data_IF_675759513254
#
_entry.id   IF_675759513254
#
_cell.length_a   1.000
_cell.length_b   1.000
_cell.length_c   1.000
_cell.angle_alpha   90.00
_cell.angle_beta   90.00
_cell.angle_gamma   90.00
#
_symmetry.space_group_name_H-M   'P 1'
#
loop_
_entity.id
_entity.type
_entity.pdbx_description
1 polymer ?
#
# COMPACT_ATOMS: atom_id res chain seq x y z
N UNK A 1 -16.56 -5.05 3.66
CA UNK A 1 -15.51 -5.41 4.62
C UNK A 1 -14.62 -6.88 4.48
N UNK A 2 -13.68 -7.14 3.54
CA UNK A 2 -13.01 -8.21 2.78
C UNK A 2 -12.05 -8.39 3.25
N UNK A 3 -11.27 -9.36 4.08
CA UNK A 3 -10.25 -9.79 4.78
C UNK A 3 -9.56 -10.67 3.35
N UNK A 4 -7.98 -9.66 2.39
CA UNK A 4 -7.41 -10.27 1.41
C UNK A 4 -7.01 -11.82 2.08
N UNK A 5 -7.25 -12.92 1.15
CA UNK A 5 -6.70 -14.30 1.22
C UNK A 5 -5.69 -14.27 -0.17
N UNK A 6 -4.41 -13.88 -0.04
CA UNK A 6 -3.84 -15.08 -0.94
C UNK A 6 -3.00 -15.92 -1.22
N UNK A 7 -3.66 -16.67 0.28
CA UNK A 7 -3.58 -18.42 0.24
C UNK A 7 -2.33 -18.91 1.17
N UNK A 8 -2.53 -19.79 1.57
CA UNK A 8 -1.30 -20.68 2.53
C UNK A 8 -0.61 -20.77 1.72
N UNK A 9 -0.36 -20.86 0.33
CA UNK A 9 1.16 -21.48 -0.42
C UNK A 9 1.91 -20.02 -0.23
N UNK A 10 1.08 -18.67 -0.62
CA UNK A 10 1.46 -17.54 -0.64
C UNK A 10 2.47 -16.93 0.39
N UNK A 11 1.52 -17.43 1.74
CA UNK A 11 1.89 -16.70 3.35
C UNK A 11 3.33 -17.99 3.01
N UNK A 12 3.21 -18.86 2.81
CA UNK A 12 4.54 -20.34 3.13
C UNK A 12 5.86 -19.79 2.09
N UNK A 13 5.42 -18.70 1.20
CA UNK A 13 6.34 -18.74 0.05
C UNK A 13 7.08 -17.22 0.15
N UNK A 14 6.55 -16.57 1.12
CA UNK A 14 7.07 -14.85 1.08
C UNK A 14 7.12 -15.20 2.77
N UNK A 15 6.53 -15.81 3.70
CA UNK A 15 7.07 -15.92 5.45
C UNK A 15 8.38 -16.31 5.31
N UNK A 16 9.36 -16.88 4.60
CA UNK A 16 10.89 -17.27 5.24
C UNK A 16 12.00 -15.87 4.44
N UNK A 17 11.11 -15.32 3.28
CA UNK A 17 12.08 -14.32 2.75
C UNK A 17 12.37 -13.22 3.76
N UNK A 18 13.68 -12.82 3.61
CA UNK A 18 14.01 -11.46 3.83
C UNK A 18 14.17 -10.57 3.20
N UNK A 19 13.78 -9.10 3.40
CA UNK A 19 12.83 -7.85 3.31
C UNK A 19 13.47 -7.48 1.18
N UNK A 20 14.67 -8.28 1.02
CA UNK A 20 15.25 -7.59 -0.20
C UNK A 20 14.71 -8.92 -1.05
N UNK A 21 14.55 -10.37 -0.31
CA UNK A 21 13.98 -10.89 -1.28
C UNK A 21 12.86 -11.08 -1.98
N UNK A 22 12.36 -10.45 -0.67
CA UNK A 22 10.66 -10.29 -1.05
C UNK A 22 10.25 -8.94 -2.28
N UNK A 23 11.41 -8.40 -1.98
CA UNK A 23 11.19 -7.26 -3.33
C UNK A 23 12.12 -7.90 -4.90
N UNK A 24 12.63 -8.77 -4.50
CA UNK A 24 13.15 -9.71 -5.67
C UNK A 24 12.13 -10.57 -6.43
N UNK A 25 11.77 -11.17 -5.35
CA UNK A 25 10.20 -11.61 -5.42
C UNK A 25 8.94 -10.66 -6.79
N UNK A 26 8.87 -9.95 -5.80
CA UNK A 26 7.62 -8.91 -6.60
C UNK A 26 8.09 -8.10 -8.08
N UNK A 27 9.80 -8.26 -8.04
CA UNK A 27 10.26 -7.64 -9.30
C UNK A 27 10.05 -8.57 -10.37
N UNK A 28 10.13 -9.96 -10.13
CA UNK A 28 10.18 -10.94 -10.83
C UNK A 28 8.82 -11.00 -11.36
N UNK A 29 7.83 -11.05 -10.36
CA UNK A 29 6.01 -10.77 -10.96
C UNK A 29 5.46 -9.73 -11.33
N UNK A 30 6.48 -8.86 -11.53
CA UNK A 30 6.46 -7.80 -12.69
C UNK A 30 5.84 -8.55 -14.22
N UNK A 31 6.77 -9.65 -14.23
CA UNK A 31 6.67 -10.43 -15.73
C UNK A 31 6.12 -11.96 -15.43
N UNK A 32 5.90 -12.46 -14.53
CA UNK A 32 5.54 -13.83 -13.92
C UNK A 32 3.89 -13.69 -13.10
N UNK A 33 3.01 -14.79 -13.60
CA UNK A 33 1.80 -14.66 -12.54
C UNK A 33 2.22 -15.80 -11.65
N UNK A 34 2.92 -16.98 -11.83
CA UNK A 34 3.54 -17.91 -10.91
C UNK A 34 4.40 -18.04 -10.75
N UNK A 35 5.68 -17.95 -9.26
CA UNK A 35 6.91 -17.95 -9.00
C UNK A 35 6.85 -19.75 -7.96
N UNK A 36 7.73 -20.57 -8.41
CA UNK A 36 7.73 -21.90 -7.76
C UNK A 36 6.39 -22.43 -7.86
N UNK A 37 5.68 -22.39 -9.04
CA UNK A 37 4.36 -22.64 -9.10
C UNK A 37 2.92 -22.29 -8.12
N UNK A 38 3.42 -21.22 -7.05
CA UNK A 38 2.62 -20.40 -6.51
C UNK A 38 2.07 -19.14 -7.10
N UNK A 39 0.40 -18.90 -7.51
CA UNK A 39 0.32 -17.59 -7.65
C UNK A 39 0.73 -16.26 -7.16
N UNK A 40 1.54 -15.62 -7.52
CA UNK A 40 1.68 -14.32 -7.07
C UNK A 40 0.81 -13.34 -7.49
N UNK A 41 1.22 -12.04 -6.40
CA UNK A 41 0.32 -10.59 -7.19
C UNK A 41 1.66 -9.95 -8.47
N UNK A 42 0.58 -9.77 -9.31
CA UNK A 42 1.42 -8.78 -10.31
C UNK A 42 0.88 -7.64 -10.31
N UNK A 43 1.46 -6.99 -11.09
CA UNK A 43 1.52 -5.16 -11.14
C UNK A 43 1.15 -4.27 -12.53
N UNK A 44 0.05 -3.47 -12.15
CA UNK A 44 -0.44 -2.68 -13.52
C UNK A 44 0.93 -2.42 -14.28
N UNK A 45 0.22 -2.09 -15.70
CA UNK A 45 1.76 -2.19 -16.69
C UNK A 45 2.09 -0.38 -16.73
N UNK A 46 3.41 -0.34 -17.42
CA UNK A 46 4.39 0.63 -16.92
C UNK A 46 3.59 2.33 -17.24
N UNK A 47 2.94 2.21 -18.13
CA UNK A 47 2.23 3.56 -18.41
C UNK A 47 1.04 3.91 -16.76
N UNK A 48 0.51 3.17 -16.41
CA UNK A 48 -0.19 2.94 -15.18
C UNK A 48 1.05 3.45 -14.26
N UNK A 49 1.72 2.47 -13.42
CA UNK A 49 3.07 2.84 -12.64
C UNK A 49 3.14 4.49 -12.67
N UNK A 50 3.56 4.54 -13.78
CA UNK A 50 4.54 5.95 -14.18
C UNK A 50 3.97 7.30 -13.87
N UNK A 51 2.42 7.08 -14.33
CA UNK A 51 1.29 8.37 -14.04
C UNK A 51 1.08 8.69 -12.67
N UNK A 52 1.06 7.12 -11.94
CA UNK A 52 0.30 7.53 -10.30
C UNK A 52 1.95 7.99 -9.66
N UNK A 53 3.25 7.24 -9.80
CA UNK A 53 3.96 7.41 -9.21
C UNK A 53 5.16 8.08 -9.85
N UNK A 54 5.11 8.62 -10.95
CA UNK A 54 6.53 8.67 -11.63
C UNK A 54 7.73 7.77 -11.69
N UNK A 55 7.24 6.62 -11.62
CA UNK A 55 8.35 5.50 -11.48
C UNK A 55 7.78 4.25 -12.11
N UNK A 56 8.14 3.33 -12.53
CA UNK A 56 7.80 2.03 -12.93
C UNK A 56 8.68 0.72 -12.67
N UNK A 57 8.12 -0.46 -12.25
CA UNK A 57 8.43 -1.82 -11.68
C UNK A 57 9.58 -1.69 -10.61
N UNK A 58 10.94 -1.83 -11.17
CA UNK A 58 11.87 -2.09 -10.49
C UNK A 58 12.27 -0.99 -9.51
N UNK A 59 11.96 0.35 -9.93
CA UNK A 59 12.53 1.53 -9.66
C UNK A 59 11.40 2.16 -8.51
N UNK A 60 9.52 1.53 -8.91
CA UNK A 60 8.75 1.99 -8.31
C UNK A 60 8.60 0.69 -7.09
N UNK A 61 9.20 -0.26 -7.31
CA UNK A 61 8.88 -1.33 -5.63
C UNK A 61 10.09 -1.13 -5.32
N UNK A 62 11.14 -0.21 -5.36
CA UNK A 62 12.38 -0.52 -4.72
C UNK A 62 11.97 0.75 -4.00
N UNK A 63 11.35 2.00 -4.33
CA UNK A 63 11.24 2.89 -3.13
C UNK A 63 10.13 2.11 -2.32
N UNK A 64 9.02 1.47 -2.33
CA UNK A 64 8.35 0.92 -1.36
C UNK A 64 8.97 0.05 -0.60
N UNK A 65 9.85 -0.88 -1.18
CA UNK A 65 10.83 -1.74 -0.41
C UNK A 65 11.67 -0.65 1.00
N UNK A 66 12.22 0.23 0.31
CA UNK A 66 12.87 1.68 1.26
C UNK A 66 12.43 1.66 2.27
N UNK A 67 10.54 2.31 1.67
CA UNK A 67 9.24 3.31 2.61
C UNK A 67 9.18 1.64 3.78
N UNK A 68 8.66 0.42 3.15
CA UNK A 68 8.24 -0.46 4.30
C UNK A 68 9.54 -1.16 5.31
N UNK A 69 10.63 -0.98 4.77
CA UNK A 69 12.15 -0.74 5.85
C UNK A 69 12.02 0.09 6.98
N UNK A 70 11.51 1.21 6.46
CA UNK A 70 12.08 2.30 7.01
C UNK A 70 10.91 1.93 8.38
N UNK A 71 9.51 1.83 7.94
CA UNK A 71 8.49 1.36 9.14
C UNK A 71 8.98 -0.02 9.90
N UNK A 72 9.54 -0.91 9.43
CA UNK A 72 9.67 -1.94 10.23
C UNK A 72 10.72 -1.98 10.80
N UNK A 73 11.72 -0.80 10.85
CA UNK A 73 12.32 -0.07 11.74
C UNK A 73 11.86 0.77 12.63
N UNK A 74 11.08 1.62 11.67
CA UNK A 74 10.22 2.71 13.48
C UNK A 74 9.77 1.80 14.26
N UNK A 75 8.75 1.02 13.77
CA UNK A 75 8.49 -0.05 14.61
C UNK A 75 9.13 -0.27 15.89
N UNK A 76 10.03 -1.21 15.46
CA UNK A 76 11.02 -1.91 16.07
C UNK A 76 11.56 -1.12 17.40
N UNK A 77 11.99 0.09 17.50
CA UNK A 77 12.20 1.25 18.25
C UNK A 77 11.40 1.82 18.47
N UNK A 78 9.76 1.83 18.26
CA UNK A 78 8.76 1.94 19.33
C UNK A 78 8.53 0.82 20.38
N UNK A 79 9.26 -0.52 20.14
CA UNK A 79 8.60 -1.18 20.54
C UNK A 79 7.18 -1.94 20.45
N UNK A 80 7.34 -1.61 19.41
CA UNK A 80 5.58 -2.56 18.51
C UNK A 80 6.25 -2.21 17.35
N UNK A 81 6.92 -3.82 17.24
CA UNK A 81 7.69 -4.41 16.00
C UNK A 81 6.34 -5.34 15.17
N UNK A 82 6.53 -5.47 14.30
CA UNK A 82 5.84 -5.55 13.47
C UNK A 82 5.57 -7.66 13.37
N UNK A 83 4.21 -7.73 13.30
CA UNK A 83 3.66 -9.33 13.36
C UNK A 83 2.35 -9.42 13.23
N UNK A 84 2.05 -10.64 12.95
CA UNK A 84 1.14 -11.52 12.32
C UNK A 84 -0.21 -10.67 12.91
N UNK A 85 -0.19 -10.33 14.37
CA UNK A 85 -1.95 -9.74 14.74
C UNK A 85 -1.63 -8.02 14.88
N UNK A 86 -0.61 -7.06 13.97
CA UNK A 86 -0.83 -6.15 13.76
C UNK A 86 -1.90 -5.51 12.63
N UNK A 87 -2.41 -4.22 12.55
CA UNK A 87 -3.34 -3.43 12.01
C UNK A 87 -3.13 -2.71 11.59
N UNK A 88 -2.57 -2.63 10.00
CA UNK A 88 -2.15 -1.61 8.56
C UNK A 88 -3.42 -1.25 8.53
N UNK A 89 -2.93 0.24 8.17
CA UNK A 89 -4.22 1.06 7.36
C UNK A 89 -3.19 1.93 6.30
N UNK A 90 -3.09 1.32 4.72
CA UNK A 90 -2.48 2.15 3.63
C UNK A 90 -3.54 3.18 3.00
N UNK A 91 -3.13 4.53 3.39
CA UNK A 91 -4.65 5.90 2.78
C UNK A 91 -4.00 6.34 1.98
N UNK A 92 -4.80 6.14 0.36
CA UNK A 92 -4.15 6.40 -0.73
C UNK A 92 -3.25 5.55 -1.11
N UNK A 93 -3.88 4.08 -1.11
CA UNK A 93 -2.96 3.19 -1.18
C UNK A 93 -2.72 2.73 -2.67
N UNK A 94 -3.51 3.41 -3.85
CA UNK A 94 -3.32 3.89 -5.17
C UNK A 94 -3.43 1.91 -5.52
N UNK A 95 -2.67 1.36 -6.25
CA UNK A 95 -2.30 0.03 -6.82
C UNK A 95 -1.80 -0.96 -5.40
N UNK A 96 -1.64 -0.57 -4.43
CA UNK A 96 -1.31 -1.26 -3.26
C UNK A 96 0.24 -1.75 -2.99
N UNK A 97 1.06 -0.71 -3.71
CA UNK A 97 2.63 -0.55 -4.22
C UNK A 97 3.19 -1.14 -2.62
N UNK A 98 2.85 -0.17 -1.75
CA UNK A 98 3.53 -0.48 -0.56
C UNK A 98 3.00 -1.62 0.61
N UNK A 99 1.66 -2.08 0.70
CA UNK A 99 1.11 -2.77 1.59
C UNK A 99 1.49 -3.61 1.72
N UNK A 100 1.67 -4.17 -0.10
CA UNK A 100 2.14 -5.63 -0.28
C UNK A 100 3.19 -6.06 0.55
N UNK A 101 3.95 -5.26 0.96
CA UNK A 101 5.42 -6.06 1.74
C UNK A 101 5.22 -6.33 2.63
N UNK A 102 3.93 -5.56 3.33
CA UNK A 102 3.59 -5.57 4.72
C UNK A 102 2.74 -7.53 5.05
N UNK A 103 2.65 -8.00 4.13
CA UNK A 103 2.13 -9.42 3.60
C UNK A 103 3.28 -10.66 4.52
N UNK A 104 4.81 -9.97 4.13
CA UNK A 104 5.53 -11.11 5.18
C UNK A 104 5.26 -10.90 6.39
N UNK A 105 4.98 -9.89 7.23
CA UNK A 105 5.35 -9.47 8.87
C UNK A 105 3.74 -9.59 9.40
N UNK A 106 2.87 -9.29 8.76
CA UNK A 106 1.09 -8.75 8.77
C UNK A 106 0.45 -9.83 7.97
N UNK A 107 -0.37 -10.80 9.20
CA UNK A 107 -1.53 -11.21 8.44
C UNK A 107 -2.72 -10.14 7.49
N UNK A 108 -2.38 -11.00 6.26
CA UNK A 108 -3.17 -10.45 5.11
C UNK A 108 -4.73 -9.48 5.33
N UNK A 109 -5.65 -10.44 6.40
CA UNK A 109 -6.37 -9.80 7.14
C UNK A 109 -6.73 -8.81 7.66
N UNK A 110 -5.30 -8.46 8.18
CA UNK A 110 -4.92 -7.14 9.13
C UNK A 110 -4.12 -5.75 8.28
N UNK A 111 -4.81 -6.17 7.08
CA UNK A 111 -3.81 -5.32 5.96
C UNK A 111 -5.52 -4.54 5.40
N UNK A 112 -5.52 -2.90 5.65
CA UNK A 112 -6.25 -2.63 4.68
C UNK A 112 -5.74 -1.11 3.81
N UNK A 113 -5.94 -1.60 2.60
CA UNK A 113 -5.91 -0.43 1.41
C UNK A 113 -7.04 0.64 1.43
N UNK A 114 -7.01 1.78 1.32
CA UNK A 114 -8.12 2.61 1.06
C UNK A 114 -8.02 3.86 0.05
N UNK A 115 -8.71 4.10 -0.97
CA UNK A 115 -8.42 4.80 -1.83
C UNK A 115 -9.58 5.89 -2.24
N UNK A 116 -9.64 6.91 -2.79
CA UNK A 116 -10.32 7.86 -3.47
C UNK A 116 -10.93 7.74 -4.68
N UNK A 117 -9.62 6.93 -5.51
CA UNK A 117 -9.98 7.00 -7.43
C UNK A 117 -10.50 5.44 -7.39
N UNK A 118 -11.81 5.15 -7.99
CA UNK A 118 -12.35 3.96 -8.19
C UNK A 118 -11.13 3.58 -9.10
N UNK A 119 -10.71 3.89 -9.91
CA UNK A 119 -9.67 3.06 -10.76
C UNK A 119 -8.49 2.22 -10.25
N UNK A 120 -8.15 3.19 -9.07
CA UNK A 120 -7.00 2.37 -7.88
C UNK A 120 -7.76 1.27 -7.32
N UNK A 121 -8.84 1.20 -6.94
CA UNK A 121 -9.47 0.13 -6.35
C UNK A 121 -9.58 -1.23 -7.41
N UNK A 122 -10.00 -0.77 -8.80
CA UNK A 122 -10.12 -1.60 -9.34
C UNK A 122 -9.01 -2.69 -10.49
N UNK A 123 -7.71 -1.60 -10.17
CA UNK A 123 -6.78 -2.02 -10.38
C UNK A 123 -6.34 -2.78 -9.42
N UNK A 124 -5.76 -2.79 -8.08
CA UNK A 124 -5.99 -3.44 -7.07
C UNK A 124 -6.19 -4.40 -7.14
N UNK A 125 -7.53 -5.41 -7.70
CA UNK A 125 -8.41 -6.06 -7.72
C UNK A 125 -7.74 -6.92 -8.71
N UNK A 126 -7.39 -5.87 -9.65
CA UNK A 126 -7.19 -7.04 -11.17
C UNK A 126 -5.43 -7.87 -10.53
N UNK A 127 -4.79 -7.01 -10.23
CA UNK A 127 -3.65 -7.31 -9.88
C UNK A 127 -3.04 -8.53 -8.85
N UNK A 128 -4.18 -8.25 -7.59
CA UNK A 128 -3.81 -9.41 -6.85
C UNK A 128 -4.43 -10.64 -6.84
N UNK A 129 -4.51 -11.01 -7.75
CA UNK A 129 -5.57 -12.47 -8.36
C UNK A 129 -6.80 -12.35 -8.03
N UNK A 130 -7.43 -13.17 -9.20
CA UNK A 130 -9.06 -12.76 -8.87
C UNK A 130 -9.84 -13.14 -7.94
N UNK A 131 -10.20 -11.74 -7.38
CA UNK A 131 -11.86 -11.94 -7.17
C UNK A 131 -12.15 -10.06 -7.19
N UNK A 132 -12.86 -9.81 -7.93
CA UNK A 132 -13.54 -8.63 -7.99
C UNK A 132 -15.08 -8.56 -8.52
N UNK A 133 -15.28 -9.74 -9.70
CA UNK A 133 -16.42 -10.13 -9.93
C UNK A 133 -17.35 -10.60 -9.63
N UNK A 134 -17.32 -11.07 -8.01
CA UNK A 134 -17.90 -12.02 -7.77
C UNK A 134 -18.22 -10.78 -6.18
N UNK A 135 -18.05 -9.62 -6.10
CA UNK A 135 -18.99 -8.58 -5.33
C UNK A 135 -20.15 -8.17 -6.09
N UNK A 136 -19.11 -7.64 -7.33
CA UNK A 136 -20.10 -6.76 -7.92
C UNK A 136 -21.72 -7.76 -8.36
N UNK A 137 -21.38 -8.88 -8.79
CA UNK A 137 -22.41 -9.71 -8.69
C UNK A 137 -23.47 -9.93 -7.61
N UNK A 138 -22.99 -9.62 -6.64
CA UNK A 138 -23.67 -10.04 -5.30
C UNK A 138 -24.04 -8.79 -4.70
N UNK A 139 -24.67 -7.03 -5.61
CA UNK A 139 -25.52 -6.13 -5.22
C UNK A 139 -24.82 -4.79 -4.28
N UNK A 140 -23.43 -4.95 -3.94
CA UNK A 140 -22.91 -3.74 -2.44
C UNK A 140 -22.60 -3.21 -3.40
N UNK A 141 -22.60 -1.57 -2.87
CA UNK A 141 -22.39 -0.49 -3.43
C UNK A 141 -20.94 -0.39 -4.68
N UNK A 142 -21.02 0.30 -5.32
CA UNK A 142 -19.95 1.07 -6.05
C UNK A 142 -20.05 2.31 -6.64
N UNK A 143 -19.35 2.92 -6.32
CA UNK A 143 -18.96 4.68 -6.74
C UNK A 143 -17.98 4.84 -7.95
N UNK A 144 -18.14 5.79 -8.77
CA UNK A 144 -17.38 6.16 -10.10
C UNK A 144 -17.49 7.77 -10.01
N UNK A 145 -16.70 8.56 -10.66
CA UNK A 145 -15.54 8.58 -11.70
C UNK A 145 -14.40 9.53 -11.12
N UNK A 146 -12.86 8.62 -11.34
CA UNK A 146 -11.91 9.61 -12.17
C UNK A 146 -11.14 10.46 -11.27
N UNK A 147 -9.44 10.55 -11.19
CA UNK A 147 -8.30 11.41 -12.04
C UNK A 147 -7.13 11.17 -11.73
N UNK A 148 -6.19 10.99 -12.72
CA UNK A 148 -4.92 11.09 -12.95
C UNK A 148 -4.06 12.09 -14.00
N UNK A 149 -3.54 12.56 -14.03
CA UNK A 149 -2.12 13.48 -14.82
C UNK A 149 -2.12 14.49 -15.55
N UNK A 150 -3.22 15.43 -15.76
CA UNK A 150 -3.75 16.38 -16.89
C UNK A 150 -4.35 18.10 -15.99
N UNK A 151 -4.23 18.61 -16.47
CA UNK A 151 -4.94 20.16 -15.58
C UNK A 151 -6.40 19.90 -15.07
N UNK A 152 -6.72 19.57 -14.02
CA UNK A 152 -7.49 19.73 -13.25
C UNK A 152 -8.47 20.59 -13.08
N UNK A 153 -9.68 20.70 -13.41
CA UNK A 153 -10.45 21.91 -13.00
C UNK A 153 -11.13 21.51 -10.83
N UNK A 154 -11.22 23.15 -11.08
CA UNK A 154 -11.76 23.20 -9.52
C UNK A 154 -11.90 22.32 -8.58
N UNK A 155 -12.54 21.47 -8.93
CA UNK A 155 -13.42 20.15 -8.42
C UNK A 155 -12.50 18.90 -8.04
N UNK A 156 -11.41 18.90 -8.26
CA UNK A 156 -10.46 18.53 -7.94
C UNK A 156 -9.66 18.45 -6.65
N UNK A 157 -9.51 17.94 -5.45
CA UNK A 157 -8.36 18.08 -4.33
C UNK A 157 -7.06 17.46 -4.60
N UNK A 158 -6.21 18.12 -4.93
CA UNK A 158 -5.16 17.27 -5.64
C UNK A 158 -4.07 16.71 -4.57
N UNK A 159 -2.54 16.86 -4.94
CA UNK A 159 -1.69 16.24 -3.89
C UNK A 159 -2.03 17.19 -2.01
N UNK A 160 -2.60 16.64 -1.20
CA UNK A 160 -2.90 16.64 0.12
C UNK A 160 -1.39 17.43 1.24
N UNK A 161 -1.18 18.30 0.74
CA UNK A 161 -0.23 18.82 1.35
C UNK A 161 -0.47 18.88 2.95
N UNK A 162 -0.08 18.12 4.00
CA UNK A 162 -0.90 18.20 5.46
C UNK A 162 0.17 18.98 6.20
N UNK A 163 0.36 19.87 6.84
CA UNK A 163 1.44 20.44 7.52
C UNK A 163 1.68 19.87 8.51
N UNK A 164 2.36 20.05 9.85
CA UNK A 164 2.61 19.31 11.10
C UNK A 164 1.37 19.81 12.16
N UNK A 165 1.49 21.38 12.02
CA UNK A 165 0.04 22.28 12.62
C UNK A 165 -1.20 21.50 12.61
N UNK A 166 -1.75 21.17 11.09
CA UNK A 166 -2.95 20.69 11.20
C UNK A 166 -3.05 19.08 11.36
N UNK A 167 -1.87 18.33 11.64
CA UNK A 167 -2.42 16.88 12.75
C UNK A 167 -2.55 17.69 13.99
N UNK A 168 -1.81 18.61 14.59
CA UNK A 168 -1.61 18.54 16.01
C UNK A 168 -3.37 19.65 16.25
N UNK A 169 -4.04 20.04 15.43
CA UNK A 169 -4.91 20.87 15.54
C UNK A 169 -6.18 20.31 15.32
N UNK A 170 -6.47 19.06 14.67
CA UNK A 170 -7.63 18.33 13.90
C UNK A 170 -7.68 17.01 14.56
N UNK A 171 -6.64 16.39 14.43
CA UNK A 171 -6.39 14.77 14.97
C UNK A 171 -5.90 14.85 16.23
N UNK A 172 -5.11 15.22 16.91
CA UNK A 172 -4.77 15.10 18.17
C UNK A 172 -6.25 14.86 19.24
N UNK A 173 -7.20 14.96 18.99
CA UNK A 173 -8.56 15.09 19.68
C UNK A 173 -8.20 13.27 19.46
N UNK A 174 -8.18 12.69 18.39
CA UNK A 174 -8.88 11.59 17.89
C UNK A 174 -7.45 10.30 18.12
N UNK A 175 -6.41 10.77 18.18
CA UNK A 175 -4.93 10.21 17.81
C UNK A 175 -3.68 11.12 18.61
N UNK A 176 -2.86 10.23 19.09
CA UNK A 176 -1.47 11.04 19.80
C UNK A 176 -0.56 11.00 18.43
N UNK A 177 -0.32 12.17 18.12
CA UNK A 177 0.99 12.32 17.34
C UNK A 177 2.29 11.64 17.93
N UNK A 178 2.68 10.38 17.54
CA UNK A 178 3.96 9.96 18.14
C UNK A 178 5.44 10.38 17.25
N UNK A 179 5.13 10.64 16.57
CA UNK A 179 6.38 11.65 15.56
C UNK A 179 6.03 11.78 14.55
N UNK A 180 6.71 12.79 13.89
CA UNK A 180 6.20 13.36 12.15
C UNK A 180 7.92 13.57 11.93
N UNK A 181 8.22 12.87 10.37
CA UNK A 181 9.31 13.02 9.89
C UNK A 181 9.15 13.61 8.70
N UNK A 182 10.13 14.58 8.37
CA UNK A 182 10.14 15.11 6.95
C UNK A 182 11.46 16.10 6.79
N UNK A 183 11.82 14.80 5.59
CA UNK A 183 13.71 14.42 5.25
C UNK A 183 13.39 14.41 4.19
N UNK A 184 13.37 15.02 2.77
CA UNK A 184 13.68 14.53 1.62
C UNK A 184 14.48 13.65 0.84
N UNK A 185 15.89 14.05 1.46
CA UNK A 185 17.00 12.82 1.96
C UNK A 185 16.90 11.29 2.12
N UNK A 186 15.55 11.12 2.87
CA UNK A 186 15.26 9.60 3.42
C UNK A 186 14.13 9.32 2.99
N UNK A 187 12.74 10.12 2.27
CA UNK A 187 11.90 9.90 2.55
C UNK A 187 11.33 10.89 1.58
N UNK A 188 10.81 10.87 0.62
CA UNK A 188 10.15 11.82 -0.45
C UNK A 188 9.10 12.59 -0.61
N UNK A 189 8.18 12.14 0.99
CA UNK A 189 7.25 12.38 1.32
C UNK A 189 7.31 12.19 3.11
N UNK A 190 6.39 13.13 3.35
CA UNK A 190 6.28 13.70 4.89
C UNK A 190 5.85 12.29 5.39
N UNK A 191 6.05 11.39 6.48
CA UNK A 191 5.13 10.78 7.45
C UNK A 191 5.17 11.17 8.58
N UNK A 192 4.00 10.82 8.64
CA UNK A 192 3.01 10.93 10.26
C UNK A 192 2.86 9.88 11.19
N UNK A 193 3.14 9.30 12.44
CA UNK A 193 3.15 8.19 13.08
C UNK A 193 2.00 9.35 14.48
N UNK A 194 0.59 7.95 14.00
CA UNK A 194 -0.56 8.63 14.95
C UNK A 194 -0.51 7.39 15.60
N UNK A 195 -1.09 7.27 16.91
CA UNK A 195 -1.52 6.23 17.54
C UNK A 195 -3.05 6.97 18.51
N UNK A 196 -3.89 5.66 18.14
CA UNK A 196 -5.18 5.58 19.14
C UNK A 196 -4.77 5.07 20.35
N UNK A 197 -5.35 5.68 21.27
CA UNK A 197 -5.05 4.83 22.74
C UNK A 197 -5.79 3.61 22.50
#
# INVERSE_FOLDING_TARGET
>A
MNNFKLGSDFDNLVSPLSAIELLNLFIQSCSQTKINGTLVPMFPPEEIQQQFVGASYEHALYEAYLFYSHVKTYAQNLGVPLNNERKILDFGCGWERIIRFFFKDVHDENLLGIDVDPLMITICNETLGNRAISDYESGNFVHSPTGAGDIRNSSFYGETVIPRTYIKNHYQKYLKLRDFFDNVNQLPQALFVLQKD
#
